data_IF_567641968981
#
_entry.id   IF_567641968981
#
_cell.length_a   1.000
_cell.length_b   1.000
_cell.length_c   1.000
_cell.angle_alpha   90.00
_cell.angle_beta   90.00
_cell.angle_gamma   90.00
#
_symmetry.space_group_name_H-M   'P 1'
#
loop_
_entity.id
_entity.type
_entity.pdbx_description
1 polymer ?
#
# COMPACT_ATOMS: atom_id res chain seq x y z
N UNK A 1 -53.95 12.61 -4.63
CA UNK A 1 -52.63 12.97 -4.68
C UNK A 1 -51.99 12.21 -5.09
N UNK A 2 -50.85 12.65 -6.28
CA UNK A 2 -50.18 11.36 -7.21
C UNK A 2 -48.91 11.05 -6.10
N UNK A 3 -48.66 9.87 -6.18
CA UNK A 3 -47.25 9.35 -5.39
C UNK A 3 -46.37 9.60 -6.70
N UNK A 4 -45.94 10.56 -7.07
CA UNK A 4 -44.98 10.45 -8.03
C UNK A 4 -44.23 9.62 -7.89
N UNK A 5 -43.89 8.65 -8.54
CA UNK A 5 -43.22 7.36 -8.27
C UNK A 5 -41.67 8.18 -8.99
N UNK A 6 -40.68 8.32 -7.55
CA UNK A 6 -39.34 8.71 -7.85
C UNK A 6 -38.76 7.78 -8.40
N UNK A 7 -38.41 8.28 -10.20
CA UNK A 7 -37.85 7.70 -10.88
C UNK A 7 -35.98 7.91 -10.25
N UNK A 8 -35.26 6.75 -10.38
CA UNK A 8 -33.83 6.97 -9.68
C UNK A 8 -33.06 7.43 -10.83
N UNK A 9 -32.03 7.99 -10.28
CA UNK A 9 -30.99 8.72 -11.08
C UNK A 9 -30.66 7.66 -12.28
N UNK A 10 -30.25 8.23 -13.39
CA UNK A 10 -30.08 7.74 -14.60
C UNK A 10 -28.54 8.22 -14.99
N UNK A 11 -27.63 7.33 -15.75
CA UNK A 11 -26.73 7.95 -16.58
C UNK A 11 -26.85 9.19 -17.14
N UNK A 12 -28.02 9.54 -17.90
CA UNK A 12 -28.35 11.03 -18.64
C UNK A 12 -28.26 11.95 -17.11
N UNK A 13 -28.48 11.76 -15.98
CA UNK A 13 -28.68 12.60 -14.94
C UNK A 13 -27.64 13.10 -14.34
N UNK A 14 -26.15 11.96 -14.37
CA UNK A 14 -24.67 12.03 -13.83
C UNK A 14 -24.39 13.29 -15.40
N UNK A 15 -24.75 13.05 -16.56
CA UNK A 15 -23.99 13.64 -17.40
C UNK A 15 -24.69 15.14 -17.59
N UNK A 16 -25.79 15.72 -16.68
CA UNK A 16 -26.25 16.93 -16.39
C UNK A 16 -25.00 17.15 -15.80
N UNK A 17 -24.55 17.37 -14.38
CA UNK A 17 -23.73 17.53 -14.15
C UNK A 17 -22.29 18.15 -14.57
N UNK A 18 -22.43 19.46 -14.40
CA UNK A 18 -21.29 20.17 -15.28
C UNK A 18 -19.44 19.45 -14.90
N UNK A 19 -18.86 19.19 -15.73
CA UNK A 19 -17.82 18.51 -15.46
C UNK A 19 -16.73 19.29 -14.11
N UNK A 20 -16.17 20.33 -14.30
CA UNK A 20 -16.13 20.83 -13.31
C UNK A 20 -16.70 20.79 -11.65
N UNK A 21 -18.04 20.25 -11.51
CA UNK A 21 -18.73 20.01 -10.25
C UNK A 21 -19.32 18.23 -10.25
N UNK A 22 -18.80 17.82 -11.16
CA UNK A 22 -19.04 16.63 -11.33
C UNK A 22 -18.01 15.80 -9.87
N UNK A 23 -18.53 15.19 -9.00
CA UNK A 23 -18.10 14.85 -7.59
C UNK A 23 -19.17 13.64 -7.33
N UNK A 24 -19.49 13.18 -8.28
CA UNK A 24 -20.66 12.14 -7.80
C UNK A 24 -20.15 10.65 -8.63
N UNK A 25 -20.83 10.09 -7.74
CA UNK A 25 -20.73 8.53 -8.27
C UNK A 25 -22.31 8.03 -8.63
N UNK A 26 -22.67 7.25 -9.08
CA UNK A 26 -24.05 6.40 -9.73
C UNK A 26 -23.89 5.52 -9.18
N UNK A 27 -24.95 5.23 -8.30
CA UNK A 27 -25.07 3.52 -7.78
C UNK A 27 -26.01 2.98 -7.71
N UNK A 28 -26.39 1.82 -8.65
CA UNK A 28 -27.84 1.26 -8.39
C UNK A 28 -29.07 2.22 -8.12
N UNK A 29 -28.89 3.42 -9.20
CA UNK A 29 -29.82 4.65 -9.67
C UNK A 29 -29.92 5.68 -8.32
N UNK A 30 -28.85 6.27 -8.01
CA UNK A 30 -28.62 6.76 -6.79
C UNK A 30 -27.45 7.87 -7.22
N UNK A 31 -27.46 8.94 -6.76
CA UNK A 31 -26.57 10.01 -7.11
C UNK A 31 -25.78 10.31 -5.37
N UNK A 32 -24.58 9.92 -5.56
CA UNK A 32 -23.65 10.37 -4.35
C UNK A 32 -22.98 11.12 -4.61
N UNK A 33 -22.75 12.29 -3.99
CA UNK A 33 -21.52 13.18 -3.90
C UNK A 33 -20.63 12.93 -2.54
N UNK A 34 -19.49 12.51 -3.58
CA UNK A 34 -17.77 12.02 -2.70
C UNK A 34 -17.71 13.06 -2.07
N UNK A 35 -17.89 13.11 -0.74
CA UNK A 35 -17.16 13.92 0.60
C UNK A 35 -15.63 14.26 0.06
N UNK A 36 -15.46 16.01 0.60
CA UNK A 36 -14.10 15.81 0.73
C UNK A 36 -12.92 15.25 1.15
N UNK A 37 -12.11 14.60 0.55
CA UNK A 37 -11.41 13.55 2.05
C UNK A 37 -11.01 14.55 2.90
N UNK A 38 -10.64 13.80 4.30
CA UNK A 38 -10.11 13.96 5.53
C UNK A 38 -8.66 13.80 5.41
N UNK A 39 -7.91 14.74 6.27
CA UNK A 39 -6.75 14.25 5.97
C UNK A 39 -5.77 13.13 6.00
N UNK A 40 -6.60 12.04 7.43
CA UNK A 40 -6.06 10.74 7.30
C UNK A 40 -6.67 10.03 5.98
N UNK A 41 -7.70 10.23 5.52
CA UNK A 41 -7.92 9.37 4.51
C UNK A 41 -7.03 10.09 2.94
N UNK A 42 -6.86 11.09 2.85
CA UNK A 42 -5.62 11.51 2.01
C UNK A 42 -3.88 10.82 2.48
N UNK A 43 -3.88 10.97 3.17
CA UNK A 43 -2.62 10.63 3.88
C UNK A 43 -2.46 8.80 3.69
N UNK A 44 -3.60 8.26 3.92
CA UNK A 44 -4.01 6.74 3.58
C UNK A 44 -3.84 6.55 2.35
N UNK A 45 -4.61 7.16 1.42
CA UNK A 45 -4.61 6.87 -0.17
C UNK A 45 -3.06 7.22 -0.83
N UNK A 46 -2.27 7.96 -0.20
CA UNK A 46 -1.24 8.11 -0.06
C UNK A 46 -0.03 7.11 -0.31
N UNK A 47 0.01 6.72 1.15
CA UNK A 47 0.63 5.52 1.93
C UNK A 47 -0.01 4.31 0.89
N UNK A 48 -0.77 3.85 0.58
CA UNK A 48 -1.53 3.06 -0.43
C UNK A 48 -0.72 3.15 -1.79
N UNK A 49 -0.77 4.24 -2.50
CA UNK A 49 -0.32 4.85 -3.48
C UNK A 49 1.11 4.07 -3.26
N UNK A 50 2.01 4.90 -2.49
CA UNK A 50 3.47 4.38 -2.63
C UNK A 50 4.16 3.25 -2.67
N UNK A 51 3.18 2.73 -1.34
CA UNK A 51 3.17 1.29 -1.67
C UNK A 51 3.36 0.24 -3.37
N UNK A 52 2.15 1.16 -3.77
CA UNK A 52 1.75 -0.40 -5.23
C UNK A 52 2.64 0.54 -6.23
N UNK A 53 2.44 1.92 -6.34
CA UNK A 53 2.70 2.80 -7.49
C UNK A 53 4.54 1.85 -8.23
N UNK A 54 5.17 2.69 -7.02
CA UNK A 54 6.62 2.38 -7.50
C UNK A 54 7.05 0.85 -8.18
N UNK A 55 6.51 -0.07 -7.29
CA UNK A 55 6.76 -1.58 -7.43
C UNK A 55 6.75 -2.09 -8.83
N UNK A 56 4.89 -1.36 -8.86
CA UNK A 56 4.50 -2.04 -10.00
C UNK A 56 4.20 -1.49 -11.49
N UNK A 57 3.92 -0.46 -11.72
CA UNK A 57 3.85 0.91 -12.23
C UNK A 57 4.88 0.65 -13.46
N UNK A 58 5.12 -0.17 -14.18
CA UNK A 58 6.07 -0.67 -14.64
C UNK A 58 6.19 -1.71 -15.92
N UNK A 59 6.84 -2.00 -17.12
CA UNK A 59 6.83 -3.03 -17.61
C UNK A 59 7.40 -4.28 -16.67
N UNK A 60 6.72 -5.37 -16.52
CA UNK A 60 7.64 -6.38 -16.04
C UNK A 60 8.49 -7.01 -16.99
N UNK A 61 9.76 -7.09 -16.02
CA UNK A 61 10.69 -7.53 -16.90
C UNK A 61 11.79 -6.86 -17.43
N UNK A 62 11.75 -5.59 -16.76
CA UNK A 62 12.72 -4.74 -17.66
C UNK A 62 14.23 -4.65 -17.36
N UNK A 63 14.93 -5.43 -17.94
CA UNK A 63 16.15 -5.63 -17.43
C UNK A 63 17.36 -4.78 -16.82
N UNK A 64 17.78 -4.27 -15.89
CA UNK A 64 18.11 -2.93 -15.48
C UNK A 64 18.45 -2.91 -13.86
N UNK A 65 18.81 -4.13 -12.99
CA UNK A 65 19.13 -3.39 -11.75
C UNK A 65 18.35 -2.72 -10.73
N UNK A 66 17.31 -2.55 -10.62
CA UNK A 66 16.68 -1.63 -9.65
C UNK A 66 15.11 -1.84 -9.57
N UNK A 67 14.81 -3.13 -11.14
CA UNK A 67 13.12 -3.14 -10.96
C UNK A 67 12.04 -4.00 -10.17
N UNK A 68 11.50 -3.52 -9.46
CA UNK A 68 10.04 -4.23 -8.71
C UNK A 68 9.38 -5.03 -10.09
N UNK A 69 8.12 -5.77 -9.70
CA UNK A 69 7.61 -6.51 -10.26
C UNK A 69 6.59 -6.06 -11.37
N UNK A 70 6.14 -4.85 -11.42
CA UNK A 70 5.85 -4.38 -12.61
C UNK A 70 4.53 -5.24 -12.68
N UNK A 71 4.23 -4.81 -14.78
CA UNK A 71 2.93 -5.38 -14.97
C UNK A 71 1.60 -4.82 -14.55
N UNK A 72 1.69 -3.43 -13.90
CA UNK A 72 0.22 -2.85 -13.63
C UNK A 72 0.53 -1.41 -14.60
N UNK A 73 -1.16 -0.76 -14.99
CA UNK A 73 -1.29 0.57 -14.60
C UNK A 73 -2.29 0.71 -13.52
N UNK A 74 -1.71 2.06 -12.93
CA UNK A 74 -2.15 2.41 -11.64
C UNK A 74 -2.78 3.46 -11.64
N UNK A 75 -4.11 3.74 -10.95
CA UNK A 75 -4.20 5.35 -10.96
C UNK A 75 -5.10 5.38 -10.07
N UNK A 76 -5.60 6.84 -9.77
CA UNK A 76 -6.44 7.32 -8.27
C UNK A 76 -7.70 7.86 -8.73
N UNK A 77 -8.73 8.36 -7.94
CA UNK A 77 -9.67 9.38 -8.54
C UNK A 77 -10.59 9.30 -9.44
N UNK A 78 -10.66 7.76 -10.11
CA UNK A 78 -10.96 8.07 -11.96
C UNK A 78 -12.29 7.67 -12.01
N UNK A 79 -12.77 7.90 -12.85
CA UNK A 79 -14.33 7.42 -12.87
C UNK A 79 -13.77 6.37 -13.91
N UNK A 80 -14.66 5.63 -13.79
CA UNK A 80 -15.47 4.21 -13.88
C UNK A 80 -16.27 3.93 -14.29
N UNK A 81 -17.19 3.45 -15.83
CA UNK A 81 -18.47 3.25 -16.30
C UNK A 81 -18.46 1.50 -15.91
N UNK A 82 -19.10 1.21 -15.37
CA UNK A 82 -19.67 -0.15 -15.08
C UNK A 82 -20.75 -0.80 -15.93
N UNK A 83 -20.42 -2.23 -16.45
CA UNK A 83 -22.19 -2.46 -17.20
C UNK A 83 -23.18 -2.12 -16.81
N UNK A 84 -23.32 -2.20 -15.78
CA UNK A 84 -24.80 -1.68 -15.05
C UNK A 84 -25.33 -0.19 -15.60
N UNK A 85 -24.35 -0.41 -15.92
CA UNK A 85 -24.83 2.06 -16.32
C UNK A 85 -24.25 2.77 -15.06
N UNK A 86 -23.54 2.30 -14.41
CA UNK A 86 -23.30 2.29 -12.56
C UNK A 86 -21.91 3.64 -12.64
N UNK A 87 -21.78 4.50 -12.41
CA UNK A 87 -20.43 5.54 -12.24
C UNK A 87 -19.80 5.03 -11.23
N UNK A 88 -18.52 4.69 -10.80
CA UNK A 88 -17.89 4.58 -9.53
C UNK A 88 -16.80 5.60 -9.80
N UNK A 89 -15.87 5.88 -8.81
CA UNK A 89 -14.41 6.68 -8.63
C UNK A 89 -14.19 6.52 -6.90
N UNK A 90 -13.40 5.24 -7.33
CA UNK A 90 -12.85 4.39 -6.65
C UNK A 90 -11.29 5.20 -6.26
N UNK A 91 -10.64 5.29 -4.76
CA UNK A 91 -10.01 6.06 -4.23
C UNK A 91 -8.48 5.29 -4.74
N UNK A 92 -8.07 4.22 -5.35
CA UNK A 92 -6.88 3.40 -6.17
C UNK A 92 -7.70 2.44 -6.97
N UNK A 93 -6.90 2.33 -8.34
CA UNK A 93 -7.09 1.15 -8.69
C UNK A 93 -5.70 0.56 -10.15
N UNK A 94 -6.11 -0.53 -10.43
CA UNK A 94 -5.17 -1.17 -10.79
C UNK A 94 -5.73 -2.26 -12.10
N UNK A 95 -5.10 -1.74 -13.61
CA UNK A 95 -5.08 -3.10 -14.57
C UNK A 95 -3.98 -3.31 -14.99
N UNK A 96 -4.02 -4.52 -15.04
CA UNK A 96 -2.86 -5.45 -15.45
C UNK A 96 -2.60 -5.39 -16.88
N UNK A 97 -1.48 -5.37 -17.18
CA UNK A 97 -0.83 -4.77 -18.51
C UNK A 97 -0.80 -6.13 -19.41
N UNK A 98 -1.06 -7.34 -19.02
CA UNK A 98 -0.87 -8.29 -19.80
C UNK A 98 -2.47 -8.19 -20.45
N UNK A 99 -3.84 -8.10 -19.64
CA UNK A 99 -4.86 -8.26 -20.11
C UNK A 99 -5.21 -6.62 -20.72
N UNK A 100 -4.54 -5.71 -20.12
CA UNK A 100 -4.59 -4.00 -20.74
C UNK A 100 -3.25 -3.39 -21.64
N UNK A 101 -2.81 -3.81 -22.62
CA UNK A 101 -1.39 -3.53 -22.94
C UNK A 101 -1.42 -1.89 -23.42
N UNK A 102 -2.21 -1.81 -23.22
CA UNK A 102 -2.42 0.06 -23.28
C UNK A 102 -3.22 0.40 -22.04
N UNK A 103 -2.54 1.76 -21.95
CA UNK A 103 -2.96 2.60 -20.47
C UNK A 103 -4.77 2.77 -20.75
N UNK A 104 -5.38 2.29 -19.96
CA UNK A 104 -6.78 2.86 -19.54
C UNK A 104 -6.85 4.16 -19.81
N UNK A 105 -7.67 5.11 -21.31
CA UNK A 105 -8.29 6.30 -20.82
C UNK A 105 -9.30 6.71 -21.16
N UNK A 106 -9.66 7.88 -20.84
CA UNK A 106 -11.03 8.62 -20.81
C UNK A 106 -11.65 9.00 -19.62
N UNK A 107 -12.72 9.46 -19.89
CA UNK A 107 -13.89 10.28 -18.68
C UNK A 107 -14.94 9.63 -19.05
N UNK A 108 -15.81 8.63 -18.54
CA UNK A 108 -15.50 7.57 -17.81
C UNK A 108 -14.36 6.64 -17.92
N UNK A 109 -13.75 5.94 -17.79
CA UNK A 109 -12.91 5.08 -18.31
C UNK A 109 -13.94 3.78 -18.12
N UNK A 110 -14.05 2.76 -19.46
CA UNK A 110 -15.03 2.16 -19.94
C UNK A 110 -14.41 0.39 -19.39
N UNK A 111 -13.38 0.36 -18.99
CA UNK A 111 -12.65 -0.77 -18.77
C UNK A 111 -12.73 -1.10 -17.64
N UNK A 112 -12.94 -2.18 -17.35
CA UNK A 112 -13.45 -2.66 -16.06
C UNK A 112 -11.76 -2.91 -14.68
N UNK A 113 -11.47 -2.55 -13.90
CA UNK A 113 -10.17 -2.58 -13.29
C UNK A 113 -9.81 -4.24 -12.45
N UNK A 114 -8.54 -4.54 -12.54
CA UNK A 114 -8.82 -6.10 -12.08
C UNK A 114 -8.64 -5.92 -10.44
N UNK A 115 -8.08 -4.54 -9.79
CA UNK A 115 -8.08 -4.79 -8.56
C UNK A 115 -8.54 -2.97 -8.28
N UNK A 116 -9.26 -2.91 -7.18
CA UNK A 116 -9.98 -1.75 -6.76
C UNK A 116 -9.44 -1.18 -4.96
N UNK A 117 -9.24 -0.09 -4.73
CA UNK A 117 -8.74 -0.18 -3.41
C UNK A 117 -9.69 1.22 -2.75
N UNK A 118 -10.70 1.06 -1.89
CA UNK A 118 -11.15 1.94 -1.04
C UNK A 118 -10.39 2.43 0.10
N UNK A 119 -10.43 3.68 0.41
CA UNK A 119 -10.45 4.03 2.25
C UNK A 119 -11.58 4.57 2.36
N UNK A 120 -11.75 3.99 3.84
CA UNK A 120 -12.75 4.28 4.69
C UNK A 120 -12.92 5.85 5.01
N UNK A 121 -14.11 6.37 4.78
CA UNK A 121 -13.99 8.09 5.42
C UNK A 121 -14.99 8.12 6.48
N UNK A 122 -14.84 8.47 7.30
CA UNK A 122 -15.93 8.52 8.99
C UNK A 122 -17.62 9.42 8.45
N UNK A 123 -17.51 9.66 7.63
CA UNK A 123 -18.92 10.19 7.01
C UNK A 123 -19.44 9.25 5.84
N UNK A 124 -18.90 7.95 5.74
CA UNK A 124 -19.41 7.24 4.63
C UNK A 124 -19.42 5.52 4.73
N UNK A 125 -19.04 5.58 5.93
CA UNK A 125 -18.03 4.37 6.56
C UNK A 125 -18.61 2.97 6.34
N UNK A 126 -20.01 2.86 6.54
CA UNK A 126 -20.76 1.56 6.48
C UNK A 126 -21.93 1.15 5.17
N UNK A 127 -22.61 2.36 4.99
CA UNK A 127 -23.02 2.00 3.87
C UNK A 127 -22.61 2.28 2.09
N UNK A 128 -22.12 3.31 2.18
CA UNK A 128 -20.87 3.25 0.92
C UNK A 128 -19.96 1.84 0.41
N UNK A 129 -19.46 1.32 1.38
CA UNK A 129 -18.05 0.16 1.38
C UNK A 129 -19.47 -1.21 1.31
N UNK A 130 -20.58 -0.80 1.92
CA UNK A 130 -21.40 -2.13 1.80
C UNK A 130 -21.95 -1.91 -0.05
N UNK A 131 -22.03 -1.14 -0.02
CA UNK A 131 -22.97 -0.71 -1.68
C UNK A 131 -21.64 -1.02 -2.64
N UNK A 132 -20.59 -0.64 -2.51
CA UNK A 132 -20.01 -0.97 -3.23
C UNK A 132 -18.94 -1.91 -3.76
N UNK A 133 -19.13 -2.98 -2.83
CA UNK A 133 -18.22 -4.09 -2.22
C UNK A 133 -19.77 -4.91 -3.58
N UNK A 134 -21.29 -5.25 -2.73
CA UNK A 134 -21.96 -5.71 -3.66
C UNK A 134 -21.84 -5.09 -5.42
N UNK A 135 -21.72 -4.16 -5.50
CA UNK A 135 -21.55 -3.55 -7.20
C UNK A 135 -20.41 -4.57 -7.72
N UNK A 136 -19.39 -3.90 -6.99
CA UNK A 136 -17.93 -4.47 -7.49
C UNK A 136 -18.10 -5.78 -7.42
N UNK A 137 -18.56 -6.59 -6.75
CA UNK A 137 -18.84 -8.25 -6.93
C UNK A 137 -19.59 -8.50 -7.81
N UNK A 138 -20.90 -7.89 -8.57
CA UNK A 138 -21.74 -7.98 -9.31
C UNK A 138 -20.96 -8.13 -10.82
N UNK A 139 -20.00 -6.98 -11.03
CA UNK A 139 -19.38 -6.77 -12.30
C UNK A 139 -17.93 -7.58 -12.36
N UNK A 140 -17.43 -8.23 -11.48
CA UNK A 140 -16.51 -9.19 -11.86
C UNK A 140 -15.26 -8.76 -11.31
N UNK A 141 -14.87 -7.85 -10.68
CA UNK A 141 -13.60 -7.09 -10.37
C UNK A 141 -13.37 -8.02 -9.08
N UNK A 142 -11.85 -8.55 -9.93
CA UNK A 142 -10.81 -10.05 -9.05
C UNK A 142 -10.41 -9.56 -7.61
N UNK A 143 -10.10 -8.62 -7.29
CA UNK A 143 -9.30 -7.91 -6.42
C UNK A 143 -10.23 -6.86 -5.68
N UNK A 144 -10.78 -6.61 -4.22
CA UNK A 144 -10.93 -5.60 -4.16
C UNK A 144 -10.66 -5.16 -2.47
N UNK A 145 -9.86 -4.28 -2.07
CA UNK A 145 -8.93 -3.89 -0.81
C UNK A 145 -10.30 -2.73 0.11
N UNK A 146 -9.65 -2.65 1.22
CA UNK A 146 -10.73 -1.84 2.05
C UNK A 146 -9.38 -1.70 3.48
N UNK A 147 -9.32 -0.21 2.94
CA UNK A 147 -8.11 0.38 4.27
C UNK A 147 -9.02 1.26 5.09
N UNK A 148 -9.24 0.78 6.56
CA UNK A 148 -9.23 1.71 7.19
C UNK A 148 -8.27 2.61 8.26
N UNK A 149 -8.65 3.91 7.76
CA UNK A 149 -7.41 4.80 8.70
C UNK A 149 -7.67 5.00 10.37
N UNK A 150 -9.31 4.35 10.70
CA UNK A 150 -9.34 4.84 11.96
C UNK A 150 -9.24 3.36 12.95
N UNK A 151 -9.04 2.04 12.14
CA UNK A 151 -8.80 0.76 12.85
C UNK A 151 -6.74 0.45 12.26
N UNK A 152 -6.81 1.71 11.33
CA UNK A 152 -5.40 1.02 10.63
C UNK A 152 -5.04 -0.03 10.23
N UNK A 153 -6.18 -0.52 9.61
CA UNK A 153 -6.57 -2.45 9.12
C UNK A 153 -6.50 -2.18 7.39
N UNK A 154 -6.11 -3.06 7.06
CA UNK A 154 -6.15 -3.13 5.47
C UNK A 154 -7.06 -4.92 5.58
N UNK A 155 -8.03 -5.15 4.81
CA UNK A 155 -8.83 -6.06 4.72
C UNK A 155 -8.36 -6.22 3.05
N UNK A 156 -8.20 -7.01 2.59
CA UNK A 156 -8.17 -7.77 1.37
C UNK A 156 -8.86 -9.08 0.94
N UNK A 157 -9.74 -8.69 -0.17
CA UNK A 157 -10.64 -9.66 -1.05
C UNK A 157 -10.48 -9.82 -2.02
N UNK A 158 -11.07 -11.08 -2.04
CA UNK A 158 -10.80 -12.09 -3.49
C UNK A 158 -11.88 -12.53 -4.18
N UNK A 159 -12.50 -12.01 -5.40
CA UNK A 159 -14.10 -12.29 -5.82
C UNK A 159 -14.08 -14.03 -5.84
N UNK A 160 -15.18 -14.46 -5.65
CA UNK A 160 -15.59 -15.50 -5.94
C UNK A 160 -17.32 -15.95 -6.37
N UNK A 161 -17.61 -16.78 -6.52
CA UNK A 161 -19.04 -16.78 -7.30
C UNK A 161 -20.42 -16.30 -5.88
N UNK A 162 -19.91 -16.56 -4.64
CA UNK A 162 -21.08 -16.56 -4.07
C UNK A 162 -20.30 -15.66 -3.22
N UNK A 163 -19.42 -14.59 -3.28
CA UNK A 163 -19.41 -12.90 -2.91
C UNK A 163 -18.23 -13.21 -2.83
N UNK A 164 -17.43 -12.07 -1.97
CA UNK A 164 -15.99 -11.60 -1.97
C UNK A 164 -16.02 -12.24 -0.70
N UNK A 165 -14.63 -13.09 -0.55
CA UNK A 165 -13.97 -14.00 0.59
C UNK A 165 -13.09 -13.21 1.04
N UNK A 166 -12.94 -12.99 2.26
CA UNK A 166 -11.38 -12.18 2.85
C UNK A 166 -10.86 -13.37 3.02
N UNK A 167 -9.38 -12.86 2.04
CA UNK A 167 -8.12 -13.72 1.99
C UNK A 167 -7.23 -12.50 2.68
N UNK A 168 -7.15 -11.58 3.51
CA UNK A 168 -6.40 -11.31 4.20
C UNK A 168 -7.02 -10.37 4.85
N UNK A 169 -6.86 -10.00 6.37
CA UNK A 169 -7.09 -8.77 7.00
C UNK A 169 -6.16 -8.72 8.20
N UNK A 170 -5.32 -7.51 8.12
CA UNK A 170 -4.10 -7.25 8.94
C UNK A 170 -4.05 -6.02 9.72
N UNK A 171 -3.65 -5.79 10.83
CA UNK A 171 -3.72 -4.29 11.68
C UNK A 171 -1.70 -3.76 11.33
N UNK A 172 -1.94 -2.84 11.49
CA UNK A 172 -1.31 -1.47 11.85
C UNK A 172 0.07 -2.15 11.73
N UNK A 173 0.68 -2.99 12.75
CA UNK A 173 2.21 -3.73 12.79
C UNK A 173 2.34 -4.76 12.36
N UNK A 174 1.74 -5.55 11.66
CA UNK A 174 1.69 -6.59 10.59
C UNK A 174 2.60 -5.98 9.13
N UNK A 175 3.30 -7.14 8.55
CA UNK A 175 4.35 -7.13 7.46
C UNK A 175 3.54 -8.38 6.37
N UNK A 176 2.78 -7.44 4.99
CA UNK A 176 1.95 -8.93 4.90
C UNK A 176 2.26 -9.06 3.33
N UNK A 177 2.15 -9.60 2.54
CA UNK A 177 1.86 -10.25 0.90
C UNK A 177 0.48 -10.14 0.78
N UNK A 178 0.03 -8.86 0.59
CA UNK A 178 -1.42 -8.23 -0.06
C UNK A 178 -1.70 -8.97 -1.34
N UNK A 179 -2.71 -9.86 -1.88
CA UNK A 179 -3.37 -9.98 -3.30
C UNK A 179 -3.75 -8.85 -3.86
N UNK A 180 -3.39 -8.51 -4.89
CA UNK A 180 -2.55 -8.80 -5.77
C UNK A 180 -1.25 -8.75 -6.20
N UNK A 181 -0.84 -8.26 -5.09
CA UNK A 181 0.50 -7.75 -4.84
C UNK A 181 1.51 -8.28 -3.92
N UNK A 182 1.02 -10.16 -4.25
CA UNK A 182 2.32 -10.51 -3.27
C UNK A 182 3.26 -10.56 -3.69
N UNK A 183 3.29 -10.04 -4.66
CA UNK A 183 5.64 -10.03 -4.87
C UNK A 183 6.49 -9.90 -4.06
N UNK A 184 5.51 -8.18 -3.51
CA UNK A 184 6.31 -7.39 -2.26
C UNK A 184 5.54 -7.69 -0.93
N UNK A 185 6.87 -7.28 -0.10
CA UNK A 185 6.18 -7.15 1.56
C UNK A 185 5.49 -6.09 1.94
N UNK A 186 4.75 -5.50 2.17
CA UNK A 186 4.00 -4.35 2.70
C UNK A 186 3.84 -3.66 4.27
N UNK A 187 4.75 -3.34 4.82
CA UNK A 187 4.51 -2.76 6.56
C UNK A 187 2.53 -2.01 5.66
N UNK A 188 2.06 -2.59 6.86
CA UNK A 188 1.03 -1.92 7.17
C UNK A 188 0.58 -0.90 7.62
N UNK A 189 1.29 -0.33 8.40
CA UNK A 189 1.19 0.80 9.11
C UNK A 189 2.05 2.16 8.12
N UNK A 190 2.39 1.65 7.06
CA UNK A 190 3.21 2.69 5.77
C UNK A 190 1.86 3.06 5.48
N UNK A 191 0.96 2.15 5.11
CA UNK A 191 -0.11 2.96 4.33
C UNK A 191 -1.14 3.51 5.20
N UNK A 192 -0.99 4.11 6.46
CA UNK A 192 -1.40 5.06 7.49
C UNK A 192 -0.53 5.86 7.44
N UNK A 193 0.60 6.28 7.29
CA UNK A 193 1.50 7.41 7.80
C UNK A 193 2.67 7.15 8.64
N UNK A 194 3.00 5.84 8.86
CA UNK A 194 4.22 5.03 9.19
C UNK A 194 5.52 5.34 8.40
N UNK A 195 6.37 5.86 8.90
CA UNK A 195 7.86 5.35 8.33
C UNK A 195 7.75 4.23 7.84
N UNK A 196 8.51 4.18 6.81
CA UNK A 196 9.08 2.40 6.25
C UNK A 196 10.27 2.15 7.13
N UNK A 197 9.95 1.34 7.83
CA UNK A 197 11.37 0.64 8.65
C UNK A 197 12.02 0.85 7.73
N UNK A 198 13.28 1.20 8.26
CA UNK A 198 14.93 0.93 8.20
C UNK A 198 15.07 -0.14 8.13
N UNK A 199 15.43 -1.24 7.34
CA UNK A 199 15.66 -2.80 7.70
C UNK A 199 16.77 -2.71 8.78
N UNK A 200 16.45 -3.28 9.40
CA UNK A 200 17.52 -3.94 10.83
C UNK A 200 18.73 -3.67 10.63
N UNK A 201 19.72 -2.63 10.12
CA UNK A 201 20.71 -2.47 10.50
C UNK A 201 21.36 -3.81 10.67
N UNK A 202 22.06 -4.96 10.34
CA UNK A 202 22.66 -5.82 10.45
C UNK A 202 23.30 -5.50 12.38
N UNK A 203 23.14 -5.54 13.11
CA UNK A 203 24.09 -5.38 14.27
C UNK A 203 25.04 -5.87 13.95
N UNK A 204 26.36 -5.00 14.44
CA UNK A 204 27.82 -5.48 13.78
C UNK A 204 27.67 -7.08 14.67
N UNK A 205 27.74 -7.95 13.99
CA UNK A 205 28.06 -9.33 14.42
C UNK A 205 29.26 -9.55 15.46
N UNK A 206 29.12 -9.46 16.83
CA UNK A 206 30.09 -9.77 17.57
C UNK A 206 31.55 -10.03 17.02
N UNK A 207 32.56 -9.72 16.07
CA UNK A 207 33.41 -10.41 15.79
C UNK A 207 34.28 -10.68 17.02
N UNK A 208 34.67 -11.96 17.57
CA UNK A 208 35.01 -12.62 18.91
C UNK A 208 36.69 -12.26 18.38
N UNK A 209 36.64 -11.35 17.74
CA UNK A 209 39.12 -11.28 17.62
C UNK A 209 39.44 -9.61 18.29
N UNK A 210 38.44 -9.45 19.23
CA UNK A 210 38.94 -8.56 20.26
C UNK A 210 38.74 -9.09 21.76
N UNK A 211 39.24 -10.49 22.26
CA UNK A 211 40.32 -10.88 23.36
C UNK A 211 41.54 -9.90 23.10
N UNK A 212 41.69 -9.43 24.29
CA UNK A 212 42.96 -8.49 24.92
C UNK A 212 43.51 -9.61 25.05
N UNK A 213 45.03 -9.96 24.57
CA UNK A 213 46.44 -10.59 24.79
C UNK A 213 46.09 -9.99 26.38
N UNK A 214 46.27 -11.15 27.37
CA UNK A 214 46.99 -11.47 28.43
C UNK A 214 49.21 -11.00 28.31
N UNK A 215 49.64 -10.17 28.84
CA UNK A 215 51.07 -9.94 28.45
C UNK A 215 51.32 -10.05 30.19
N UNK A 216 51.57 -11.15 30.13
CA UNK A 216 52.10 -11.79 31.86
C UNK A 216 53.16 -10.71 32.03
N UNK A 217 53.38 -9.74 32.63
CA UNK A 217 54.32 -9.45 33.56
C UNK A 217 55.75 -9.81 34.15
N UNK A 218 56.74 -9.10 33.59
CA UNK A 218 58.40 -9.11 34.05
C UNK A 218 57.87 -8.25 35.54
N UNK A 219 58.55 -9.46 36.30
CA UNK A 219 58.71 -8.79 37.81
C UNK A 219 59.95 -8.19 38.03
N UNK A 220 60.34 -7.21 38.28
CA UNK A 220 61.60 -6.81 39.23
C UNK A 220 62.18 -7.53 40.54
N UNK A 221 63.16 -8.01 40.15
CA UNK A 221 63.97 -8.52 41.09
C UNK A 221 65.09 -7.98 41.50
N UNK A 222 65.64 -7.47 42.55
CA UNK A 222 66.36 -7.37 43.74
C UNK A 222 67.99 -7.39 43.02
N UNK A 223 68.97 -6.43 43.03
CA UNK A 223 70.26 -6.19 43.38
C UNK A 223 70.71 -7.34 44.90
N UNK A 224 72.07 -8.14 45.22
CA UNK A 224 72.59 -7.07 46.38
C UNK A 224 74.23 -6.64 45.58
N UNK A 225 74.90 -5.74 45.87
CA UNK A 225 76.32 -5.35 46.31
C UNK A 225 76.82 -6.24 46.73
N UNK A 226 78.29 -6.66 46.58
CA UNK A 226 79.46 -6.58 46.99
C UNK A 226 80.54 -6.48 46.52
N UNK A 227 81.20 -5.43 46.92
CA UNK A 227 83.05 -5.57 47.24
C UNK A 227 83.87 -5.48 45.78
N UNK A 228 84.81 -4.54 45.15
CA UNK A 228 86.20 -4.04 44.85
C UNK A 228 86.82 -5.26 45.33
N UNK A 229 88.09 -5.13 45.10
CA UNK A 229 89.39 -4.56 44.34
C UNK A 229 90.08 -4.86 43.46
N UNK A 230 90.88 -3.64 42.99
CA UNK A 230 92.35 -3.55 42.64
C UNK A 230 92.42 -3.88 41.19
N UNK A 231 93.27 -3.35 40.13
CA UNK A 231 94.38 -2.73 40.17
C UNK A 231 94.68 -1.87 38.68
N UNK A 232 95.36 -0.78 38.29
CA UNK A 232 96.41 -0.71 38.07
C UNK A 232 96.29 -0.54 36.25
N UNK A 233 97.31 0.42 35.90
CA UNK A 233 97.58 0.29 33.89
C UNK A 233 96.84 1.01 33.44
N UNK A 234 97.12 2.34 32.74
CA UNK A 234 98.01 2.78 32.08
C UNK A 234 97.90 4.45 32.35
#
# INVERSE_FOLDING_TARGET
MSQSERRGATLDDFWVIPEGERRHELMAGELFEKAAPSGEHGAAQAGIVGAVLGPFQRRSGGGGGGGGPGGWWIATEVEILLETGDVVRPDVVGWRREQRPERPTGIPVDQLPDWVCEVVSPSSATHDTVRKLRLYHRVGIPHYWVADPRDATLTVMRWSSDGYITVLRAERHEVVRAEPFEAIMIAVGVLFGDDPRDEPRDEPRDDPRDEPRDDPRDDPRDEPRDDSPSDGSE
#
